data_IF_179858079341
#
_entry.id   IF_179858079341
#
_cell.length_a   1.000
_cell.length_b   1.000
_cell.length_c   1.000
_cell.angle_alpha   90.00
_cell.angle_beta   90.00
_cell.angle_gamma   90.00
#
_symmetry.space_group_name_H-M   'P 1'
#
loop_
_entity.id
_entity.type
_entity.pdbx_description
1 polymer ?
#
# COMPACT_ATOMS: atom_id res chain seq x y z
N UNK A 1 20.24 -1.93 -4.36
CA UNK A 1 18.97 -2.50 -5.30
C UNK A 1 18.18 -1.23 -4.20
N UNK A 2 17.52 -0.94 -4.61
CA UNK A 2 17.16 0.70 -4.65
C UNK A 2 15.67 0.29 -4.03
N UNK A 3 15.56 0.37 -2.67
CA UNK A 3 14.22 0.03 -2.17
C UNK A 3 13.80 1.85 -2.29
N UNK A 4 12.54 2.14 -3.08
CA UNK A 4 12.27 3.76 -3.01
C UNK A 4 11.29 4.06 -1.44
N UNK A 5 11.85 4.74 -0.56
CA UNK A 5 11.27 5.33 0.32
C UNK A 5 10.29 5.85 0.32
N UNK A 6 10.00 6.44 -0.86
CA UNK A 6 8.64 7.05 -1.25
C UNK A 6 7.18 6.05 -0.64
N UNK A 7 7.29 5.06 -1.01
CA UNK A 7 6.51 4.15 -0.60
C UNK A 7 6.08 3.34 0.83
N UNK A 8 7.79 2.80 0.74
CA UNK A 8 7.72 1.41 1.84
C UNK A 8 7.28 1.54 2.55
N UNK A 9 7.78 2.82 3.74
CA UNK A 9 7.37 2.76 5.06
C UNK A 9 5.54 2.78 5.45
N UNK A 10 5.24 3.53 4.34
CA UNK A 10 3.63 3.76 4.52
C UNK A 10 3.02 2.58 4.25
N UNK A 11 3.52 1.95 2.78
CA UNK A 11 2.85 0.84 2.51
C UNK A 11 3.15 -0.69 3.44
N UNK A 12 4.41 -0.72 4.11
CA UNK A 12 4.36 -1.57 5.22
C UNK A 12 3.28 -1.38 6.23
N UNK A 13 3.04 -0.22 6.74
CA UNK A 13 1.99 0.69 7.22
C UNK A 13 0.29 -0.07 7.05
N UNK A 14 0.12 0.21 6.10
CA UNK A 14 -1.34 -0.48 5.23
C UNK A 14 -1.35 -1.74 5.55
N UNK A 15 -0.67 -2.65 5.16
CA UNK A 15 -0.25 -4.28 5.12
C UNK A 15 -0.61 -4.85 6.60
N UNK A 16 0.24 -3.96 7.72
CA UNK A 16 0.00 -4.13 8.92
C UNK A 16 -0.97 -3.82 9.32
N UNK A 17 -2.15 -3.18 9.20
CA UNK A 17 -3.51 -2.48 9.71
C UNK A 17 -4.22 -3.95 8.57
N UNK A 18 -4.12 -3.35 7.52
CA UNK A 18 -5.08 -5.33 6.86
C UNK A 18 -5.51 -6.44 7.26
N UNK A 19 -4.20 -7.20 7.82
CA UNK A 19 -3.62 -8.22 8.37
C UNK A 19 -4.74 -8.14 9.80
N UNK A 20 -4.36 -7.35 10.43
CA UNK A 20 -5.33 -7.28 11.44
C UNK A 20 -6.73 -6.79 11.63
N UNK A 21 -7.00 -6.54 10.08
CA UNK A 21 -8.40 -6.48 10.15
C UNK A 21 -9.07 -7.48 9.86
N UNK A 22 -8.14 -8.43 8.70
CA UNK A 22 -8.59 -9.38 7.74
C UNK A 22 -9.02 -10.69 9.32
N UNK A 23 -8.18 -10.63 10.29
CA UNK A 23 -8.32 -11.38 11.63
C UNK A 23 -9.64 -11.32 12.41
N UNK A 24 -9.26 -9.70 12.50
CA UNK A 24 -10.62 -9.04 13.46
C UNK A 24 -12.15 -9.77 12.88
N UNK A 25 -12.31 -9.28 11.44
CA UNK A 25 -14.18 -9.65 10.91
C UNK A 25 -13.84 -10.91 10.20
N UNK A 26 -12.65 -11.83 9.99
CA UNK A 26 -12.48 -12.86 9.13
C UNK A 26 -12.85 -12.73 8.02
N UNK A 27 -12.75 -11.64 7.57
CA UNK A 27 -12.61 -11.30 5.96
C UNK A 27 -11.67 -11.56 5.17
N UNK A 28 -12.53 -12.20 3.97
CA UNK A 28 -11.25 -12.40 2.78
C UNK A 28 -10.92 -10.78 2.35
N UNK A 29 -9.97 -10.79 2.00
CA UNK A 29 -9.43 -9.32 1.14
C UNK A 29 -7.95 -9.68 0.13
N UNK A 30 -7.73 -8.89 -0.28
CA UNK A 30 -6.71 -9.03 -1.25
C UNK A 30 -5.93 -7.22 -1.43
N UNK A 31 -5.16 -7.51 -1.30
CA UNK A 31 -4.48 -5.97 -1.25
C UNK A 31 -3.89 -5.59 -3.08
N UNK A 32 -4.11 -4.87 -3.62
CA UNK A 32 -3.96 -4.58 -4.74
C UNK A 32 -3.04 -3.27 -4.65
N UNK A 33 -1.78 -3.39 -5.22
CA UNK A 33 -0.78 -1.76 -5.19
C UNK A 33 -0.78 -1.36 -7.03
N UNK A 34 -1.13 0.10 -6.38
CA UNK A 34 -1.25 0.74 -7.56
C UNK A 34 -0.12 1.52 -8.04
N UNK A 35 0.76 2.16 -7.01
CA UNK A 35 2.54 2.78 -7.38
C UNK A 35 3.19 1.43 -7.90
N UNK A 36 3.42 1.50 -9.08
CA UNK A 36 3.98 0.43 -9.70
C UNK A 36 5.73 0.27 -9.01
N UNK A 37 6.32 1.13 -8.79
CA UNK A 37 7.48 1.77 -7.76
C UNK A 37 7.59 1.26 -6.61
N UNK A 38 5.97 0.48 -6.30
CA UNK A 38 6.00 0.03 -5.24
C UNK A 38 5.95 -1.35 -5.41
N UNK A 39 6.32 -2.25 -5.29
CA UNK A 39 6.16 -3.10 -5.72
C UNK A 39 7.61 -3.81 -5.13
N UNK A 40 8.38 -3.28 -4.51
CA UNK A 40 9.68 -3.52 -3.77
C UNK A 40 9.24 -4.13 -2.60
N UNK A 41 8.09 -2.97 -2.07
CA UNK A 41 7.17 -3.27 -0.36
C UNK A 41 6.50 -4.56 -1.06
N UNK A 42 5.69 -4.70 -1.84
CA UNK A 42 4.85 -6.06 -1.90
C UNK A 42 5.67 -7.40 -1.65
N UNK A 43 6.95 -7.34 -2.11
CA UNK A 43 7.86 -8.68 -2.10
C UNK A 43 8.07 -8.27 -0.91
N UNK A 44 8.81 -7.38 -0.21
CA UNK A 44 9.22 -7.56 1.39
C UNK A 44 8.13 -7.96 1.99
N UNK A 45 7.20 -8.09 2.19
CA UNK A 45 5.80 -8.42 2.89
C UNK A 45 5.79 -9.65 2.67
N UNK A 46 5.79 -9.61 1.12
CA UNK A 46 5.47 -11.64 0.94
C UNK A 46 6.70 -12.30 1.17
N UNK A 47 7.93 -11.88 1.72
CA UNK A 47 8.74 -12.77 1.71
C UNK A 47 8.78 -12.77 3.58
N UNK A 48 8.42 -11.65 4.12
CA UNK A 48 8.36 -11.66 5.52
C UNK A 48 7.50 -12.21 6.26
N UNK A 49 5.59 -12.57 5.65
CA UNK A 49 5.27 -13.31 6.00
C UNK A 49 5.32 -15.05 5.44
N UNK A 50 6.17 -14.84 4.64
CA UNK A 50 6.67 -16.62 4.37
C UNK A 50 6.32 -17.01 2.82
N UNK A 51 4.99 -16.50 2.82
CA UNK A 51 4.59 -16.64 1.47
C UNK A 51 5.34 -16.59 -0.25
N UNK A 52 6.20 -15.35 -0.23
CA UNK A 52 7.14 -15.63 -0.89
C UNK A 52 7.85 -16.99 -1.12
N UNK A 53 8.53 -17.45 0.02
CA UNK A 53 9.15 -18.34 0.55
C UNK A 53 8.74 -20.19 -0.03
N UNK A 54 7.05 -19.87 -0.13
CA UNK A 54 6.03 -21.03 -0.76
C UNK A 54 5.86 -21.22 -1.58
N UNK A 55 5.75 -20.13 -2.11
CA UNK A 55 5.84 -20.12 -3.98
C UNK A 55 7.39 -20.60 -4.72
N UNK A 56 8.01 -20.01 -3.74
CA UNK A 56 9.80 -19.52 -4.80
C UNK A 56 10.61 -20.58 -3.14
N UNK A 57 10.45 -21.89 -3.00
CA UNK A 57 11.30 -22.56 -2.32
C UNK A 57 12.61 -22.33 -2.41
N UNK A 58 13.79 -21.80 -3.14
CA UNK A 58 15.04 -21.67 -3.23
C UNK A 58 15.31 -20.46 -2.64
N UNK A 59 14.18 -19.97 -2.33
CA UNK A 59 14.40 -18.66 -1.29
C UNK A 59 13.78 -18.52 0.53
N UNK A 60 14.82 -19.39 0.58
CA UNK A 60 14.73 -19.30 2.40
C UNK A 60 14.67 -17.84 3.01
N UNK A 61 13.52 -18.18 4.27
CA UNK A 61 13.57 -17.06 4.98
C UNK A 61 14.78 -16.92 5.77
N UNK A 62 16.01 -17.19 5.58
CA UNK A 62 17.26 -17.04 6.18
C UNK A 62 17.98 -15.85 5.33
N UNK A 63 19.44 -15.24 6.34
CA UNK A 63 20.23 -14.52 5.74
C UNK A 63 20.93 -15.06 4.35
N UNK A 64 20.94 -16.09 4.00
CA UNK A 64 21.26 -16.53 2.53
C UNK A 64 20.24 -16.44 1.60
N UNK A 65 19.06 -16.62 1.72
CA UNK A 65 17.56 -16.36 1.32
C UNK A 65 17.28 -15.09 0.88
N UNK A 66 17.90 -14.15 1.74
CA UNK A 66 17.38 -12.82 1.66
C UNK A 66 18.58 -12.06 0.57
N UNK A 67 20.11 -12.72 0.42
CA UNK A 67 21.43 -12.71 -0.47
C UNK A 67 20.48 -13.13 -1.84
N UNK A 68 20.12 -14.23 -1.73
CA UNK A 68 19.58 -14.24 -3.29
C UNK A 68 17.89 -13.34 -3.39
N UNK A 69 17.27 -13.23 -2.73
CA UNK A 69 16.17 -12.41 -3.03
C UNK A 69 16.72 -11.01 -3.36
N UNK A 70 17.59 -9.66 -2.76
CA UNK A 70 18.15 -8.81 -3.57
C UNK A 70 19.14 -9.08 -4.52
N UNK A 71 19.64 -10.23 -4.82
CA UNK A 71 20.78 -10.17 -6.16
C UNK A 71 19.70 -10.71 -7.75
N UNK A 72 18.87 -10.81 -7.39
CA UNK A 72 17.29 -11.75 -8.38
C UNK A 72 16.73 -10.32 -8.34
N UNK A 73 16.96 -9.06 -7.73
CA UNK A 73 16.14 -7.92 -8.04
C UNK A 73 16.28 -7.19 -9.66
N UNK A 74 15.55 -6.85 -10.35
CA UNK A 74 15.41 -6.05 -12.20
C UNK A 74 16.62 -7.13 -12.78
N UNK A 75 16.71 -8.10 -12.20
CA UNK A 75 17.36 -9.60 -13.11
C UNK A 75 16.30 -10.31 -13.85
N UNK A 76 16.50 -10.90 -15.28
CA UNK A 76 15.90 -11.64 -16.02
C UNK A 76 15.53 -12.77 -15.11
N UNK A 77 14.22 -12.72 -15.04
CA UNK A 77 13.65 -14.55 -14.19
C UNK A 77 13.94 -14.01 -12.89
N UNK A 78 14.23 -12.82 -12.07
CA UNK A 78 13.81 -12.68 -10.97
C UNK A 78 12.89 -11.49 -11.31
N UNK A 79 13.09 -10.62 -9.25
CA UNK A 79 11.97 -10.01 -9.36
C UNK A 79 11.81 -8.53 -9.82
N UNK A 80 10.42 -8.28 -10.62
CA UNK A 80 10.34 -6.90 -11.36
C UNK A 80 11.02 -5.96 -10.47
N UNK A 81 11.01 -4.77 -10.89
CA UNK A 81 11.22 -3.50 -10.24
C UNK A 81 10.16 -3.05 -10.15
N UNK A 82 9.27 -3.19 -10.41
CA UNK A 82 7.82 -2.16 -10.14
C UNK A 82 6.73 -3.92 -9.88
N UNK A 83 5.55 -3.67 -9.61
CA UNK A 83 4.49 -4.18 -8.87
C UNK A 83 4.10 -5.49 -10.44
N UNK A 84 4.36 -6.30 -10.19
CA UNK A 84 4.04 -7.90 -10.66
C UNK A 84 3.09 -8.32 -10.39
N UNK A 85 2.43 -9.34 -11.10
CA UNK A 85 2.01 -10.67 -10.99
C UNK A 85 2.73 -11.64 -10.17
N UNK A 86 3.86 -11.85 -10.94
CA UNK A 86 5.14 -12.77 -10.13
C UNK A 86 5.33 -12.99 -8.54
N UNK A 87 4.81 -11.59 -8.84
CA UNK A 87 4.66 -11.24 -6.57
C UNK A 87 3.67 -12.00 -5.72
N UNK A 88 3.49 -13.06 -5.54
CA UNK A 88 2.77 -13.48 -4.71
C UNK A 88 1.90 -12.79 -3.86
N UNK A 89 0.23 -12.87 -4.38
CA UNK A 89 -0.87 -12.70 -3.84
C UNK A 89 -0.53 -11.22 -4.82
N UNK A 90 -0.34 -10.60 -5.67
CA UNK A 90 -0.29 -9.53 -6.68
C UNK A 90 -1.05 -9.96 -8.16
N UNK A 91 -1.89 -9.18 -8.19
CA UNK A 91 -2.77 -9.76 -9.31
C UNK A 91 -3.01 -8.92 -10.06
N UNK A 92 -2.02 -7.27 -9.87
CA UNK A 92 -1.88 -6.10 -10.78
C UNK A 92 0.06 -5.63 -11.48
N UNK A 93 -0.20 -5.74 -12.72
CA UNK A 93 1.02 -5.13 -13.37
C UNK A 93 1.28 -3.77 -13.60
N UNK A 94 2.26 -3.21 -12.65
CA UNK A 94 2.20 -1.97 -12.12
C UNK A 94 3.14 -0.81 -13.49
N UNK A 95 3.78 -1.40 -14.23
CA UNK A 95 4.51 -0.65 -14.95
C UNK A 95 3.52 0.30 -15.61
N UNK A 96 2.47 0.19 -16.28
CA UNK A 96 1.43 1.17 -17.06
C UNK A 96 -0.01 1.36 -15.57
N UNK A 97 0.98 2.63 -15.01
CA UNK A 97 -0.05 3.44 -14.04
C UNK A 97 -1.20 3.54 -14.42
N UNK A 98 -2.61 3.45 -13.51
CA UNK A 98 -3.98 3.68 -13.77
C UNK A 98 -4.70 2.51 -14.00
N UNK A 99 -4.78 1.38 -13.83
CA UNK A 99 -5.02 0.37 -14.31
C UNK A 99 -5.62 -0.45 -12.63
N UNK A 100 -5.16 -0.20 -11.54
CA UNK A 100 -4.75 -0.64 -10.28
C UNK A 100 -6.68 -0.95 -9.63
N UNK A 101 -7.54 0.49 -9.93
CA UNK A 101 -8.53 0.30 -9.24
C UNK A 101 -9.54 -0.30 -10.24
N UNK A 102 -9.93 -0.10 -11.93
CA UNK A 102 -10.38 -1.54 -12.23
C UNK A 102 -10.31 -2.67 -12.32
N UNK A 103 -8.67 -2.94 -12.14
CA UNK A 103 -8.42 -4.65 -11.51
C UNK A 103 -8.86 -5.10 -10.34
N UNK A 104 -9.32 -4.03 -9.53
CA UNK A 104 -9.71 -4.38 -7.98
C UNK A 104 -11.51 -4.15 -7.98
N UNK A 105 -12.12 -3.62 -8.94
CA UNK A 105 -13.38 -3.62 -9.64
C UNK A 105 -13.65 -5.22 -9.85
N UNK A 106 -12.78 -5.66 -10.72
CA UNK A 106 -12.91 -6.68 -11.70
C UNK A 106 -13.04 -7.85 -10.38
N UNK A 107 -11.78 -7.82 -9.56
CA UNK A 107 -11.77 -9.00 -8.47
C UNK A 107 -12.73 -8.92 -7.60
N UNK A 108 -13.52 -8.01 -7.34
CA UNK A 108 -14.81 -8.42 -6.31
C UNK A 108 -16.34 -8.55 -7.32
N UNK A 109 -16.32 -8.57 -8.33
CA UNK A 109 -17.28 -8.75 -9.22
C UNK A 109 -18.05 -10.43 -9.26
N UNK A 110 -19.19 -10.65 -8.65
CA UNK A 110 -19.27 -11.90 -8.91
C UNK A 110 -18.59 -12.43 -7.51
N UNK A 111 -17.85 -11.62 -6.73
CA UNK A 111 -17.40 -12.22 -5.72
C UNK A 111 -17.73 -11.73 -3.98
N UNK A 112 -18.88 -12.16 -3.86
CA UNK A 112 -19.69 -11.60 -2.49
C UNK A 112 -18.61 -11.55 -1.24
N UNK A 113 -17.81 -12.36 -1.44
CA UNK A 113 -17.29 -12.45 0.31
C UNK A 113 -16.01 -11.79 0.06
N UNK A 114 -15.37 -11.07 -1.12
CA UNK A 114 -13.95 -10.27 -1.17
C UNK A 114 -13.95 -8.70 -1.04
N UNK A 115 -13.21 -8.16 -0.11
CA UNK A 115 -12.89 -6.96 -0.28
C UNK A 115 -11.61 -6.82 -0.59
N UNK A 116 -11.76 -6.09 -2.06
CA UNK A 116 -10.26 -5.92 -2.23
C UNK A 116 -9.68 -4.27 -2.00
N UNK A 117 -8.59 -3.91 -0.89
CA UNK A 117 -7.76 -3.01 -0.59
C UNK A 117 -6.96 -2.48 -1.80
N UNK A 118 -7.52 -1.18 -2.20
CA UNK A 118 -6.72 -0.85 -3.65
C UNK A 118 -5.82 0.65 -3.36
N UNK A 119 -4.72 0.46 -3.09
CA UNK A 119 -3.63 1.71 -2.74
C UNK A 119 -3.32 2.11 -4.27
N UNK A 120 -4.14 3.32 -4.34
CA UNK A 120 -3.86 4.06 -5.39
C UNK A 120 -2.94 5.58 -5.07
N UNK A 121 -1.37 5.52 -5.94
CA UNK A 121 -0.78 6.63 -5.90
C UNK A 121 -1.29 7.80 -6.19
N UNK A 122 -0.75 9.07 -5.59
CA UNK A 122 -1.90 10.69 -5.89
C UNK A 122 -1.30 11.04 -7.55
N UNK A 123 -0.06 10.46 -7.46
CA UNK A 123 0.34 10.57 -9.19
C UNK A 123 -0.28 9.11 -10.46
N UNK A 124 -0.72 8.42 -9.89
CA UNK A 124 -1.37 7.32 -11.05
C UNK A 124 -2.76 7.39 -10.57
N UNK A 125 -3.37 8.62 -9.69
CA UNK A 125 -4.58 8.73 -9.56
C UNK A 125 -4.86 10.53 -11.01
N UNK A 126 -3.87 10.76 -11.37
CA UNK A 126 -3.89 11.67 -12.25
C UNK A 126 -3.99 11.44 -13.92
N UNK A 127 -3.63 9.75 -14.42
CA UNK A 127 -4.05 8.94 -15.43
C UNK A 127 -5.49 9.03 -15.76
N UNK A 128 -5.39 8.83 -17.03
CA UNK A 128 -7.06 9.08 -17.84
C UNK A 128 -7.58 7.59 -16.88
N UNK A 129 -7.42 6.23 -17.27
CA UNK A 129 -7.82 5.39 -17.05
C UNK A 129 -8.17 5.37 -15.40
N UNK A 130 -7.34 5.24 -14.56
CA UNK A 130 -7.67 6.02 -13.05
C UNK A 130 -8.84 6.87 -12.72
N UNK A 131 -8.49 8.03 -13.62
CA UNK A 131 -9.75 9.19 -13.02
C UNK A 131 -10.98 8.53 -13.41
N UNK A 132 -11.26 8.06 -14.55
CA UNK A 132 -12.54 7.50 -14.93
C UNK A 132 -12.87 6.23 -14.08
N UNK A 133 -11.84 4.90 -13.50
CA UNK A 133 -12.22 4.00 -12.72
C UNK A 133 -12.90 4.62 -11.41
N UNK A 134 -12.59 6.08 -10.98
CA UNK A 134 -13.30 6.31 -9.84
C UNK A 134 -15.17 6.07 -9.56
N UNK A 135 -15.27 5.86 -11.30
CA UNK A 135 -16.80 6.06 -11.10
C UNK A 135 -17.03 4.56 -11.26
N UNK A 136 -16.80 3.10 -11.45
CA UNK A 136 -16.95 2.29 -11.60
C UNK A 136 -17.32 1.73 -10.42
N UNK A 137 -17.84 2.54 -9.10
CA UNK A 137 -18.50 2.40 -7.42
C UNK A 137 -19.93 2.22 -8.24
N UNK A 138 -20.28 2.66 -9.17
CA UNK A 138 -21.68 2.60 -9.95
C UNK A 138 -22.17 1.38 -10.54
N UNK A 139 -21.38 0.26 -10.32
CA UNK A 139 -21.55 -0.99 -11.52
C UNK A 139 -21.99 -2.07 -10.02
N UNK A 140 -21.29 -1.79 -9.15
CA UNK A 140 -21.06 -2.71 -8.07
C UNK A 140 -22.70 -2.73 -7.23
N UNK A 141 -22.94 -4.25 -7.02
CA UNK A 141 -24.30 -4.58 -6.59
C UNK A 141 -23.40 -4.95 -5.28
N UNK A 142 -24.10 -4.37 -3.95
CA UNK A 142 -23.71 -4.85 -2.13
C UNK A 142 -24.55 -6.27 -2.39
N UNK A 143 -25.25 -6.87 -3.01
CA UNK A 143 -25.76 -8.24 -2.97
C UNK A 143 -24.90 -8.83 -3.30
N UNK A 144 -24.60 -9.18 -4.86
CA UNK A 144 -23.75 -10.15 -5.67
C UNK A 144 -22.44 -9.78 -5.49
N UNK A 145 -21.86 -8.81 -5.52
CA UNK A 145 -20.84 -8.47 -5.40
C UNK A 145 -19.72 -8.29 -4.15
N UNK A 146 -18.46 -8.37 -4.16
CA UNK A 146 -17.65 -7.94 -2.83
C UNK A 146 -17.67 -6.11 -2.95
N UNK A 147 -16.72 -5.71 -2.56
CA UNK A 147 -15.88 -3.81 -2.32
C UNK A 147 -14.79 -3.85 -2.38
N UNK A 148 -14.89 -3.09 -2.98
CA UNK A 148 -13.26 -1.97 -3.44
C UNK A 148 -13.22 -0.85 -2.08
N UNK A 149 -12.42 -0.92 -1.13
CA UNK A 149 -11.65 0.24 -0.83
C UNK A 149 -10.45 0.92 -0.72
N UNK A 150 -10.70 1.81 -1.45
CA UNK A 150 -9.58 2.69 -2.17
C UNK A 150 -9.20 3.18 -0.78
N UNK A 151 -7.31 2.76 -1.12
CA UNK A 151 -6.81 3.71 0.27
C UNK A 151 -5.74 4.62 -0.65
N UNK A 152 -6.29 5.73 -1.36
CA UNK A 152 -5.14 7.45 -2.11
C UNK A 152 -4.33 7.51 -1.25
N UNK A 153 -3.15 7.32 -1.83
CA UNK A 153 -1.75 7.51 -0.82
C UNK A 153 -1.26 8.95 -1.80
N UNK A 154 -1.70 9.74 -0.53
CA UNK A 154 -1.86 11.80 -1.04
C UNK A 154 -0.22 11.92 -0.49
N UNK A 155 0.69 11.38 -0.72
CA UNK A 155 2.10 12.08 -0.65
C UNK A 155 2.56 13.46 -1.24
N UNK A 156 1.92 13.86 -2.34
CA UNK A 156 1.40 15.50 -2.81
C UNK A 156 2.88 15.63 -3.94
N UNK A 157 3.68 14.51 -4.32
CA UNK A 157 4.61 14.48 -5.74
C UNK A 157 4.70 13.36 -6.54
N UNK A 158 4.59 13.44 -7.72
CA UNK A 158 5.41 12.67 -8.95
C UNK A 158 6.47 12.61 -8.36
N UNK A 159 7.27 12.39 -9.90
CA UNK A 159 8.42 11.93 -10.08
C UNK A 159 9.49 13.43 -9.57
N UNK A 160 8.79 14.90 -10.37
CA UNK A 160 9.80 16.26 -10.17
C UNK A 160 8.88 17.13 -9.84
N UNK A 161 7.54 17.03 -9.41
CA UNK A 161 6.62 18.27 -9.42
C UNK A 161 5.29 17.80 -8.46
N UNK A 162 4.71 18.76 -8.04
CA UNK A 162 3.53 18.42 -7.12
C UNK A 162 2.21 17.91 -8.01
N UNK A 163 1.46 16.82 -7.19
CA UNK A 163 0.36 16.37 -7.61
C UNK A 163 -0.99 17.26 -7.71
N UNK A 164 -2.10 16.56 -8.85
CA UNK A 164 -3.21 17.65 -8.91
C UNK A 164 -3.73 17.61 -7.34
N UNK A 165 -4.01 16.41 -6.78
CA UNK A 165 -4.61 16.75 -5.50
C UNK A 165 -3.60 17.17 -4.47
N UNK A 166 -2.88 17.40 -4.66
CA UNK A 166 -2.29 18.30 -3.59
C UNK A 166 -2.03 19.97 -4.00
N UNK A 167 -3.13 19.89 -4.98
CA UNK A 167 -3.10 21.59 -5.62
C UNK A 167 -3.91 22.07 -4.64
N UNK A 168 -5.29 20.96 -4.69
CA UNK A 168 -6.66 21.72 -4.28
C UNK A 168 -6.78 21.71 -2.44
N UNK A 169 -7.69 22.23 -1.96
CA UNK A 169 -7.91 22.34 -0.92
C UNK A 169 -8.69 20.65 -0.32
N UNK A 170 -8.24 20.66 0.96
CA UNK A 170 -9.12 19.63 1.52
C UNK A 170 -10.71 19.10 1.40
N UNK A 171 -11.39 20.33 1.09
CA UNK A 171 -12.91 20.25 0.98
C UNK A 171 -13.22 20.41 -0.38
N UNK A 172 -12.45 20.61 -1.37
CA UNK A 172 -12.32 20.26 -2.78
C UNK A 172 -11.86 18.93 -3.34
N UNK A 173 -11.21 18.59 -2.20
CA UNK A 173 -10.87 17.15 -2.45
C UNK A 173 -11.99 16.32 -2.13
N UNK A 174 -12.86 16.58 -0.95
CA UNK A 174 -14.11 15.85 -0.49
C UNK A 174 -14.77 15.75 -0.89
N UNK A 175 -15.24 16.69 -1.84
CA UNK A 175 -16.20 17.25 -2.61
C UNK A 175 -15.58 16.34 -4.21
N UNK A 176 -14.66 16.52 -4.55
CA UNK A 176 -14.69 15.73 -5.32
C UNK A 176 -14.72 14.13 -5.73
N UNK A 177 -14.64 13.35 -4.07
CA UNK A 177 -14.69 12.18 -4.09
C UNK A 177 -16.15 11.90 -3.86
N UNK A 178 -16.73 12.86 -3.21
CA UNK A 178 -18.84 12.47 -2.62
C UNK A 178 -19.31 13.04 -4.17
N UNK A 179 -18.58 13.28 -5.06
CA UNK A 179 -19.16 13.39 -5.88
C UNK A 179 -19.20 12.15 -7.53
N UNK A 180 -17.80 11.48 -6.96
CA UNK A 180 -17.61 10.42 -7.35
C UNK A 180 -18.20 9.35 -6.87
N UNK A 181 -19.27 9.75 -5.85
CA UNK A 181 -19.98 8.12 -4.91
C UNK A 181 -18.86 7.50 -4.28
N UNK A 182 -17.97 8.55 -3.69
CA UNK A 182 -17.29 7.64 -2.07
C UNK A 182 -17.56 8.65 -1.12
N UNK A 183 -17.14 7.65 0.51
CA UNK A 183 -17.45 8.94 1.46
C UNK A 183 -15.82 8.60 1.99
N UNK A 184 -15.16 10.12 1.38
CA UNK A 184 -13.65 9.95 1.91
C UNK A 184 -13.31 10.06 3.52
N UNK A 185 -12.46 9.19 3.99
CA UNK A 185 -12.01 9.33 5.29
C UNK A 185 -10.60 9.61 5.68
N UNK A 186 -10.31 10.40 6.49
CA UNK A 186 -8.39 11.04 6.11
C UNK A 186 -7.99 10.51 7.51
N UNK A 187 -6.59 10.22 7.00
CA UNK A 187 -5.55 9.91 7.54
C UNK A 187 -4.70 10.68 7.30
N UNK A 188 -4.04 11.71 8.15
CA UNK A 188 -3.42 12.85 7.92
C UNK A 188 -2.54 13.36 9.27
N UNK A 189 -1.06 12.83 8.47
CA UNK A 189 -0.14 13.59 9.63
C UNK A 189 1.11 13.43 9.32
N UNK A 190 2.29 12.94 10.21
CA UNK A 190 3.91 12.41 10.16
C UNK A 190 4.07 11.83 11.26
N UNK A 191 3.61 11.65 12.50
CA UNK A 191 4.00 11.24 13.92
C UNK A 191 3.68 9.66 13.51
N UNK A 192 4.52 8.88 13.69
CA UNK A 192 4.19 7.40 12.94
C UNK A 192 2.84 6.58 14.28
N UNK A 193 3.06 7.35 15.71
CA UNK A 193 1.90 6.31 16.64
C UNK A 193 0.85 7.34 16.80
N UNK A 194 0.80 8.55 16.27
CA UNK A 194 -0.82 9.35 15.65
C UNK A 194 -0.88 8.62 15.06
N UNK A 195 -0.71 8.30 13.73
CA UNK A 195 -0.89 7.97 12.41
C UNK A 195 -1.55 6.05 12.36
N UNK A 196 -0.44 5.62 13.36
CA UNK A 196 -1.23 3.84 13.24
C UNK A 196 -2.20 3.97 13.88
N UNK A 197 -2.83 4.90 15.21
CA UNK A 197 -3.94 4.69 15.73
C UNK A 197 -5.28 5.01 14.87
N UNK A 198 -4.86 6.32 13.97
CA UNK A 198 -6.02 6.54 13.12
C UNK A 198 -6.14 5.77 12.06
N UNK A 199 -5.13 5.26 11.46
CA UNK A 199 -5.52 3.98 10.23
C UNK A 199 -6.15 2.71 10.98
N UNK A 200 -5.81 2.83 12.34
CA UNK A 200 -6.24 1.58 12.88
C UNK A 200 -7.87 1.69 13.18
N UNK A 201 -8.49 2.84 13.39
CA UNK A 201 -9.70 3.58 13.88
C UNK A 201 -10.49 3.80 12.47
N UNK A 202 -9.70 4.16 11.47
CA UNK A 202 -10.64 5.03 10.08
C UNK A 202 -10.94 3.23 9.25
N UNK A 203 -9.61 1.84 9.26
CA UNK A 203 -9.84 0.64 8.78
C UNK A 203 -10.91 -0.16 9.41
N UNK A 204 -11.29 0.24 10.49
CA UNK A 204 -12.27 -0.49 11.32
C UNK A 204 -14.12 0.07 10.84
N UNK A 205 -13.96 1.37 10.96
CA UNK A 205 -14.74 2.37 10.49
C UNK A 205 -15.52 1.75 9.08
N UNK A 206 -14.41 2.00 8.20
CA UNK A 206 -14.78 1.75 7.08
C UNK A 206 -14.91 0.10 6.57
N UNK A 207 -14.26 -0.72 7.30
CA UNK A 207 -14.90 -2.51 7.28
C UNK A 207 -16.29 -2.67 8.02
N UNK A 208 -16.26 -1.76 8.62
CA UNK A 208 -17.93 -1.92 9.19
C UNK A 208 -18.65 -1.36 8.19
N UNK A 209 -18.78 -0.47 7.92
CA UNK A 209 -19.53 0.68 6.89
C UNK A 209 -19.89 -0.27 5.57
N UNK A 210 -18.87 -1.26 5.01
CA UNK A 210 -19.15 -1.85 4.12
C UNK A 210 -19.63 -2.97 4.66
N UNK A 211 -19.38 -4.05 5.48
CA UNK A 211 -20.50 -5.34 6.05
C UNK A 211 -21.72 -4.86 6.27
N UNK A 212 -21.88 -3.57 6.77
CA UNK A 212 -23.56 -3.07 6.63
C UNK A 212 -24.18 -2.42 5.78
N UNK A 213 -23.44 -2.26 4.82
CA UNK A 213 -23.89 -1.51 3.24
C UNK A 213 -24.60 -3.64 3.02
N UNK A 214 -23.59 -4.25 2.74
CA UNK A 214 -23.68 -5.73 2.02
C UNK A 214 -24.58 -6.03 2.80
N UNK A 215 -24.87 -6.76 4.67
CA UNK A 215 -25.78 -7.20 5.48
C UNK A 215 -26.92 -6.28 4.75
N UNK A 216 -27.46 -5.15 4.77
CA UNK A 216 -28.87 -4.35 4.58
C UNK A 216 -29.12 -5.04 2.64
N UNK A 217 -28.25 -4.72 2.21
CA UNK A 217 -29.05 -5.28 0.49
C UNK A 217 -29.14 -7.20 0.61
N UNK A 218 -28.49 -7.92 1.20
CA UNK A 218 -28.41 -9.10 1.42
C UNK A 218 -29.42 -10.08 2.17
N UNK A 219 -29.69 -9.00 3.41
CA UNK A 219 -30.78 -9.60 4.46
C UNK A 219 -31.89 -8.99 4.37
N UNK A 220 -31.92 -7.73 3.57
CA UNK A 220 -33.44 -6.62 3.88
C UNK A 220 -33.61 -6.15 2.40
N UNK A 221 -33.22 -7.03 1.21
CA UNK A 221 -33.28 -6.79 0.07
C UNK A 221 -33.21 -4.72 -0.32
N UNK A 222 -32.24 -4.36 0.64
CA UNK A 222 -31.92 -2.80 0.21
C UNK A 222 -32.07 -2.52 -1.38
N UNK A 223 -32.43 -1.66 -1.82
CA UNK A 223 -31.43 -1.61 -3.32
C UNK A 223 -30.70 0.00 -3.71
N UNK A 224 -30.53 0.72 -2.54
CA UNK A 224 -30.26 1.72 -2.37
C UNK A 224 -28.49 1.79 -2.72
N UNK A 225 -28.26 2.01 -2.92
CA UNK A 225 -26.78 2.48 -3.92
C UNK A 225 -26.00 2.95 -2.80
N UNK A 226 -25.06 2.45 -1.89
CA UNK A 226 -24.29 3.55 -1.00
C UNK A 226 -23.22 4.46 -1.36
N UNK A 227 -22.66 5.42 -0.88
CA UNK A 227 -21.82 6.07 -0.73
C UNK A 227 -20.69 5.07 -0.28
N UNK A 228 -19.94 4.49 -0.34
CA UNK A 228 -18.48 3.64 -0.26
C UNK A 228 -17.31 3.77 0.56
N UNK A 229 -17.02 3.91 1.03
CA UNK A 229 -16.00 4.22 2.09
C UNK A 229 -14.51 4.36 0.88
N UNK A 230 -13.79 4.77 1.45
CA UNK A 230 -12.58 5.54 0.90
C UNK A 230 -11.50 6.37 1.81
N UNK A 231 -10.35 5.33 1.89
CA UNK A 231 -9.25 6.78 3.13
C UNK A 231 -8.55 7.72 2.04
N UNK A 232 -8.48 8.48 2.31
CA UNK A 232 -7.15 9.43 1.76
C UNK A 232 -5.60 9.82 3.00
N UNK A 233 -5.31 9.15 2.64
CA UNK A 233 -3.87 8.76 3.99
C UNK A 233 -2.91 10.09 3.24
N UNK A 234 -2.42 10.91 3.85
CA UNK A 234 -2.15 11.95 3.47
C UNK A 234 -0.56 11.91 4.62
N UNK A 235 0.43 11.52 3.97
CA UNK A 235 1.57 12.02 4.84
C UNK A 235 2.71 11.93 3.68
N UNK A 236 3.46 12.45 4.07
CA UNK A 236 4.72 13.21 3.54
C UNK A 236 5.82 12.35 2.73
N UNK A 237 5.95 12.53 1.57
CA UNK A 237 6.95 11.38 0.64
C UNK A 237 8.18 11.76 1.05
N UNK A 238 8.39 9.91 1.29
CA UNK A 238 9.52 9.68 1.68
C UNK A 238 9.74 9.61 3.25
N UNK A 239 8.58 9.52 3.82
CA UNK A 239 7.95 9.48 4.93
C UNK A 239 8.72 8.47 6.08
N UNK A 240 9.91 8.83 7.24
CA UNK A 240 10.65 7.82 7.60
C UNK A 240 11.68 7.92 7.15
N UNK A 241 11.84 8.03 5.91
CA UNK A 241 13.29 8.17 5.53
C UNK A 241 14.20 9.43 5.89
N UNK A 242 15.33 9.60 5.03
CA UNK A 242 16.53 10.70 5.70
C UNK A 242 15.61 11.74 4.84
N UNK A 243 15.69 12.69 6.22
CA UNK A 243 15.15 14.28 5.89
C UNK A 243 16.03 15.16 5.06
N UNK A 244 17.48 15.17 4.91
CA UNK A 244 17.92 15.54 4.67
C UNK A 244 19.19 14.67 4.10
N UNK A 245 19.99 15.15 2.71
CA UNK A 245 20.84 14.29 2.00
C UNK A 245 21.61 15.49 1.27
N UNK A 246 23.04 15.46 1.58
CA UNK A 246 24.14 16.45 1.26
C UNK A 246 24.01 18.11 1.19
N UNK A 247 22.57 18.22 2.33
CA UNK A 247 22.21 19.89 2.48
C UNK A 247 20.99 19.56 1.75
N UNK A 248 20.19 19.02 1.05
CA UNK A 248 18.96 18.64 0.58
C UNK A 248 17.71 18.22 0.92
N UNK A 249 16.41 19.09 1.14
CA UNK A 249 15.53 18.69 1.55
C UNK A 249 15.00 17.31 0.80
N UNK A 250 14.80 16.14 1.00
CA UNK A 250 14.57 14.91 1.03
C UNK A 250 13.03 14.36 1.16
N UNK A 251 13.08 14.54 2.38
CA UNK A 251 11.28 14.06 3.09
C UNK A 251 10.66 15.14 2.22
N UNK A 252 9.27 15.29 2.43
CA UNK A 252 8.99 15.76 2.12
C UNK A 252 8.83 16.32 0.83
N UNK A 253 9.79 16.10 -0.43
CA UNK A 253 9.54 16.64 -1.71
C UNK A 253 10.05 15.61 -2.48
N UNK A 254 10.05 15.89 -3.87
CA UNK A 254 10.17 15.07 -4.66
C UNK A 254 11.04 14.08 -4.98
N UNK A 255 12.72 14.78 -4.17
CA UNK A 255 13.81 14.22 -4.39
C UNK A 255 13.82 12.79 -3.60
N UNK A 256 12.48 12.56 -2.59
CA UNK A 256 12.28 11.19 -2.33
C UNK A 256 11.55 10.12 -3.15
N UNK A 257 11.35 10.41 -4.32
CA UNK A 257 10.76 9.65 -5.50
C UNK A 257 11.73 8.63 -6.02
N UNK A 258 13.16 8.94 -6.06
CA UNK A 258 14.12 8.23 -6.28
C UNK A 258 15.01 7.59 -4.68
N UNK A 259 15.65 6.58 -5.30
CA UNK A 259 16.67 6.87 -4.02
C UNK A 259 17.42 7.80 -3.25
N UNK A 260 17.27 7.93 -2.11
CA UNK A 260 17.56 9.20 -1.50
C UNK A 260 18.88 9.44 -0.96
N UNK A 261 19.18 8.20 -1.39
CA UNK A 261 21.11 8.43 -0.70
C UNK A 261 21.66 6.99 -1.58
N UNK A 262 23.01 7.25 -2.01
CA UNK A 262 23.95 6.32 -3.16
C UNK A 262 24.63 6.04 -2.46
N UNK A 263 25.18 4.94 -1.69
CA UNK A 263 26.11 4.04 -1.29
C UNK A 263 27.60 4.66 -1.91
N UNK A 264 27.68 5.42 -2.31
CA UNK A 264 29.23 5.86 -2.89
C UNK A 264 30.14 6.55 -1.96
N UNK A 265 29.78 6.93 -1.29
CA UNK A 265 30.74 7.39 0.02
C UNK A 265 30.56 6.92 1.49
N UNK A 266 31.51 7.03 2.29
CA UNK A 266 31.51 6.53 3.57
C UNK A 266 30.42 7.11 4.38
N UNK A 267 30.82 8.61 4.23
CA UNK A 267 28.81 9.32 4.59
C UNK A 267 28.21 9.04 4.08
N UNK A 268 27.73 8.73 2.89
CA UNK A 268 26.68 8.29 2.37
C UNK A 268 26.33 6.87 3.08
N UNK A 269 26.87 5.59 3.40
CA UNK A 269 26.92 4.48 3.80
C UNK A 269 26.81 4.65 5.57
N UNK A 270 27.62 5.78 5.96
CA UNK A 270 26.95 5.78 7.57
C UNK A 270 25.37 6.06 7.74
N UNK A 271 25.16 7.31 6.81
CA UNK A 271 23.79 7.81 6.90
C UNK A 271 22.45 6.59 6.72
N UNK A 272 22.85 5.84 5.49
CA UNK A 272 22.07 4.92 5.32
C UNK A 272 22.11 4.04 6.70
N UNK A 273 22.95 3.36 7.08
CA UNK A 273 23.13 2.56 8.40
C UNK A 273 22.59 3.30 9.21
N UNK A 274 22.74 4.31 9.43
CA UNK A 274 22.13 5.08 10.91
C UNK A 274 20.18 5.47 10.17
N UNK A 275 20.21 5.20 9.33
CA UNK A 275 18.65 5.32 8.96
C UNK A 275 18.03 3.88 9.07
N UNK A 276 18.79 2.41 8.50
CA UNK A 276 18.43 1.73 8.90
C UNK A 276 18.33 0.77 9.87
N UNK A 277 19.21 1.27 11.09
CA UNK A 277 19.21 1.29 12.01
C UNK A 277 17.86 2.05 12.93
N UNK A 278 17.71 3.06 12.83
CA UNK A 278 16.29 3.44 13.19
C UNK A 278 15.09 3.09 13.21
N UNK A 279 14.94 2.04 12.67
CA UNK A 279 13.93 0.79 12.10
C UNK A 279 13.74 -0.20 13.85
N UNK A 280 15.08 -0.17 14.23
CA UNK A 280 15.50 -0.91 15.17
C UNK A 280 15.04 -2.88 14.45
N UNK A 281 15.77 -3.21 13.58
CA UNK A 281 15.84 -4.72 13.32
C UNK A 281 15.96 -5.64 14.03
N UNK A 282 16.42 -5.29 15.22
CA UNK A 282 16.96 -6.01 16.35
C UNK A 282 15.90 -6.63 17.21
N UNK A 283 14.86 -5.92 17.10
CA UNK A 283 13.85 -6.02 17.82
C UNK A 283 12.67 -7.28 17.01
N UNK A 284 13.27 -7.60 15.49
CA UNK A 284 12.21 -7.97 14.75
C UNK A 284 12.54 -9.51 14.04
N UNK A 285 14.25 -9.40 13.94
CA UNK A 285 15.24 -10.51 13.75
C UNK A 285 16.05 -10.60 14.90
N UNK A 286 16.31 -12.46 14.83
CA UNK A 286 17.61 -12.57 15.47
C UNK A 286 18.69 -12.69 15.10
N UNK A 287 19.65 -13.11 15.47
CA UNK A 287 21.05 -12.78 15.13
C UNK A 287 21.36 -13.51 13.89
N UNK A 288 20.48 -14.53 13.14
CA UNK A 288 21.12 -15.10 11.80
C UNK A 288 19.98 -14.47 10.86
N UNK A 289 19.50 -13.49 11.51
CA UNK A 289 18.12 -12.49 10.39
C UNK A 289 17.05 -13.49 10.15
N UNK A 290 16.44 -14.37 11.10
CA UNK A 290 15.33 -14.99 11.01
C UNK A 290 14.70 -14.25 12.05
N UNK A 291 13.04 -13.82 11.48
CA UNK A 291 12.40 -13.08 11.91
C UNK A 291 11.69 -13.49 13.38
N UNK A 292 11.00 -12.89 14.39
CA UNK A 292 10.87 -13.31 15.67
C UNK A 292 9.30 -14.30 15.71
N UNK A 293 9.07 -14.96 16.52
CA UNK A 293 7.79 -15.48 16.56
C UNK A 293 6.46 -15.09 16.24
N UNK A 294 6.12 -13.42 16.98
CA UNK A 294 5.36 -12.47 16.90
C UNK A 294 4.78 -12.44 15.56
N UNK A 295 6.41 -11.65 14.59
CA UNK A 295 5.97 -11.93 12.91
C UNK A 295 5.44 -12.92 12.39
N UNK A 296 6.43 -13.79 13.11
CA UNK A 296 5.62 -15.47 12.00
C UNK A 296 3.99 -15.61 12.35
N UNK A 297 3.31 -15.14 13.38
CA UNK A 297 2.43 -15.56 13.94
C UNK A 297 1.05 -14.17 12.95
N UNK A 298 2.15 -12.98 13.27
CA UNK A 298 1.15 -11.82 12.65
C UNK A 298 -0.08 -12.17 11.38
N UNK A 299 0.51 -12.74 9.97
CA UNK A 299 -0.12 -13.07 8.70
C UNK A 299 -0.85 -13.57 9.03
N UNK A 300 -2.82 -13.23 8.64
CA UNK A 300 -3.87 -14.24 8.64
C UNK A 300 -3.64 -15.82 7.61
N UNK A 301 -3.86 -16.87 8.02
CA UNK A 301 -3.52 -18.00 7.65
C UNK A 301 -4.29 -18.64 6.48
#
# INVERSE_FOLDING_TARGET
>A
STLSPSSAASDVYKRQHLNRVIKKYDQDMILISGPGHGGNFFVANAYLDGTYSEVYPNISRDEEGMKKLFKQFSFPGGIPSHVAPETPGSINEGGELGYSLAHSFGAVTDNPGLIAACVVGDGEAETGPLATSWHLNKFINAKTDGAVLPILHLNGYKIANPTLFARISHEELEDFFRGCGWEPHFVEGKDPAVMHRLMADTLDECIEEILAFQKDARENGSTVRPRWPMIVLRSPKGWTGPAYVDGLKVEDYWRAHQVPIQPDSPEHIRQIEEWLKSYRPEELFDENGVPVQELLDFPPK
#
